data_IF_494739950910
#
_entry.id   IF_494739950910
#
_cell.length_a   1.000
_cell.length_b   1.000
_cell.length_c   1.000
_cell.angle_alpha   90.00
_cell.angle_beta   90.00
_cell.angle_gamma   90.00
#
_symmetry.space_group_name_H-M   'P 1'
#
loop_
_entity.id
_entity.type
_entity.pdbx_description
1 polymer ?
#
# COMPACT_ATOMS: atom_id res chain seq x y z
N UNK A 1 -63.31 -11.96 7.04
CA UNK A 1 -62.45 -12.52 6.75
C UNK A 1 -60.52 -12.22 6.78
N UNK A 2 -59.64 -12.25 7.52
CA UNK A 2 -58.17 -11.60 7.64
C UNK A 2 -57.39 -11.60 6.19
N UNK A 3 -57.38 -11.18 5.19
CA UNK A 3 -56.32 -11.11 4.07
C UNK A 3 -55.08 -11.16 4.04
N UNK A 4 -54.57 -12.20 4.39
CA UNK A 4 -52.85 -12.95 4.38
C UNK A 4 -52.47 -12.28 2.90
N UNK A 5 -51.09 -11.51 3.48
CA UNK A 5 -50.27 -11.24 2.55
C UNK A 5 -48.66 -11.92 1.96
N UNK A 6 -48.84 -12.60 1.06
CA UNK A 6 -47.71 -13.36 1.06
C UNK A 6 -46.48 -12.45 0.39
N UNK A 7 -45.64 -12.42 0.90
CA UNK A 7 -44.20 -11.70 0.39
C UNK A 7 -43.54 -13.02 -0.07
N UNK A 8 -43.29 -12.72 -1.63
CA UNK A 8 -42.68 -13.20 -2.46
C UNK A 8 -41.66 -13.25 -2.47
N UNK A 9 -40.22 -13.85 -2.09
CA UNK A 9 -38.76 -13.59 -1.88
C UNK A 9 -38.70 -14.15 -3.78
N UNK A 10 -38.56 -13.42 -4.19
CA UNK A 10 -37.74 -13.11 -5.57
C UNK A 10 -36.26 -13.39 -6.01
N UNK A 11 -35.51 -14.40 -5.73
CA UNK A 11 -33.91 -14.62 -5.57
C UNK A 11 -33.28 -14.49 -7.49
N UNK A 12 -32.91 -13.32 -7.51
CA UNK A 12 -32.74 -13.32 -8.93
C UNK A 12 -30.84 -13.76 -8.98
N UNK A 13 -30.84 -14.78 -9.58
CA UNK A 13 -29.26 -15.72 -9.66
C UNK A 13 -29.00 -15.19 -10.92
N UNK A 14 -27.76 -13.77 -11.25
CA UNK A 14 -27.12 -13.76 -12.04
C UNK A 14 -26.10 -14.84 -12.42
N UNK A 15 -25.86 -15.55 -13.28
CA UNK A 15 -25.06 -16.25 -13.64
C UNK A 15 -24.28 -16.08 -15.09
N UNK A 16 -23.01 -15.31 -14.65
CA UNK A 16 -21.73 -15.34 -15.49
C UNK A 16 -21.34 -16.68 -16.50
N UNK A 17 -21.58 -16.19 -17.55
CA UNK A 17 -20.79 -17.41 -19.01
C UNK A 17 -19.48 -16.50 -18.61
N UNK A 18 -18.30 -17.63 -18.11
CA UNK A 18 -16.98 -17.23 -18.32
C UNK A 18 -15.99 -17.17 -19.89
N UNK A 19 -16.18 -16.04 -20.46
CA UNK A 19 -15.47 -15.52 -21.35
C UNK A 19 -14.04 -15.11 -20.56
N UNK A 20 -12.71 -16.04 -20.61
CA UNK A 20 -12.13 -15.35 -20.13
C UNK A 20 -11.58 -13.53 -20.91
N UNK A 21 -12.44 -12.76 -20.28
CA UNK A 21 -12.03 -11.05 -20.60
C UNK A 21 -11.05 -10.73 -19.48
N UNK A 22 -10.44 -10.23 -19.30
CA UNK A 22 -9.66 -9.63 -17.98
C UNK A 22 -10.35 -8.03 -18.40
N UNK A 23 -10.89 -7.91 -17.33
CA UNK A 23 -12.09 -6.93 -17.43
C UNK A 23 -11.11 -5.81 -16.53
N UNK A 24 -10.55 -4.58 -16.95
CA UNK A 24 -9.55 -3.67 -15.79
C UNK A 24 -10.68 -2.75 -15.16
N UNK A 25 -10.29 -2.79 -13.78
CA UNK A 25 -11.06 -1.70 -13.21
C UNK A 25 -10.73 -0.19 -12.89
N UNK A 26 -10.70 0.27 -13.90
CA UNK A 26 -10.35 1.65 -14.10
C UNK A 26 -10.96 2.48 -12.95
N UNK A 27 -12.13 2.31 -12.51
CA UNK A 27 -12.84 3.09 -11.44
C UNK A 27 -12.22 3.15 -10.58
N UNK A 28 -11.24 2.38 -10.24
CA UNK A 28 -10.55 2.02 -9.10
C UNK A 28 -9.55 3.08 -8.49
N UNK A 29 -8.15 3.33 -9.42
CA UNK A 29 -7.60 4.65 -9.25
C UNK A 29 -8.56 5.32 -8.99
N UNK A 30 -9.39 6.09 -9.59
CA UNK A 30 -10.37 7.09 -9.69
C UNK A 30 -10.93 7.29 -7.86
N UNK A 31 -11.46 6.11 -7.16
CA UNK A 31 -11.66 5.95 -5.73
C UNK A 31 -10.47 7.05 -4.87
N UNK A 32 -11.24 6.90 -3.61
CA UNK A 32 -10.24 8.00 -2.73
C UNK A 32 -9.49 6.67 -2.30
N UNK A 33 -9.25 5.65 -1.72
CA UNK A 33 -8.47 4.73 -1.23
C UNK A 33 -7.77 4.11 -2.43
N UNK A 34 -8.11 3.89 -3.82
CA UNK A 34 -7.20 3.41 -5.05
C UNK A 34 -6.31 4.17 -5.01
N UNK A 35 -6.36 6.21 -4.84
CA UNK A 35 -5.43 6.51 -5.45
C UNK A 35 -4.70 6.54 -4.29
N UNK A 36 -4.95 6.74 -2.89
CA UNK A 36 -4.02 6.43 -1.45
C UNK A 36 -3.24 5.56 -1.95
N UNK A 37 -3.37 4.37 -2.08
CA UNK A 37 -2.71 3.36 -2.84
C UNK A 37 -1.75 3.55 -3.76
N UNK A 38 -2.47 3.95 -4.69
CA UNK A 38 -1.08 4.88 -5.84
C UNK A 38 0.02 5.66 -5.46
N UNK A 39 -0.83 6.84 -4.50
CA UNK A 39 0.77 7.58 -4.03
C UNK A 39 1.57 6.30 -3.12
N UNK A 40 1.14 5.90 -2.08
CA UNK A 40 1.46 4.89 -1.50
C UNK A 40 2.96 4.15 -2.38
N UNK A 41 2.54 3.65 -3.71
CA UNK A 41 3.46 3.02 -4.22
C UNK A 41 4.40 3.58 -4.77
N UNK A 42 3.75 5.03 -5.17
CA UNK A 42 5.22 5.94 -6.01
C UNK A 42 6.08 5.95 -4.57
N UNK A 43 5.50 6.62 -3.43
CA UNK A 43 6.45 6.50 -2.52
C UNK A 43 7.55 5.90 -2.15
N UNK A 44 6.66 4.46 -2.03
CA UNK A 44 7.54 3.61 -1.64
C UNK A 44 8.71 2.78 -2.68
N UNK A 45 8.61 2.56 -3.94
CA UNK A 45 9.42 2.98 -4.89
C UNK A 45 10.26 3.91 -4.87
N UNK A 46 10.13 5.14 -4.97
CA UNK A 46 11.20 6.41 -4.81
C UNK A 46 12.25 5.95 -3.27
N UNK A 47 11.40 5.75 -2.21
CA UNK A 47 12.13 5.31 -1.07
C UNK A 47 12.62 4.50 -1.82
N UNK A 48 12.60 3.12 -2.32
CA UNK A 48 13.70 1.78 -2.35
C UNK A 48 14.59 2.24 -3.68
N UNK A 49 14.46 2.88 -4.80
CA UNK A 49 15.30 3.43 -5.77
C UNK A 49 16.53 4.13 -4.87
N UNK A 50 16.00 5.16 -4.46
CA UNK A 50 17.11 6.08 -3.28
C UNK A 50 17.32 5.21 -2.90
N UNK A 51 17.29 4.24 -1.82
CA UNK A 51 18.01 3.28 -0.70
C UNK A 51 19.09 2.69 -1.70
N UNK A 52 18.69 1.77 -2.90
CA UNK A 52 19.17 1.23 -4.09
C UNK A 52 20.63 2.03 -4.39
N UNK A 53 20.35 2.67 -5.08
CA UNK A 53 21.21 4.31 -5.97
C UNK A 53 22.08 4.20 -4.24
N UNK A 54 22.09 4.22 -3.60
CA UNK A 54 22.97 4.96 -1.99
C UNK A 54 23.59 3.59 -2.19
N UNK A 55 23.16 2.20 -2.37
CA UNK A 55 24.29 0.61 -2.28
C UNK A 55 25.10 0.79 -3.24
N UNK A 56 24.58 1.07 -4.56
CA UNK A 56 25.49 1.06 -5.79
C UNK A 56 26.96 2.21 -5.90
N UNK A 57 26.03 3.11 -5.78
CA UNK A 57 27.59 4.18 -5.27
C UNK A 57 28.40 4.29 -3.84
N UNK A 58 27.93 3.40 -2.86
CA UNK A 58 28.91 3.35 -1.71
C UNK A 58 29.61 2.15 -1.54
N UNK A 59 30.37 2.19 -0.64
CA UNK A 59 31.58 0.55 -0.25
C UNK A 59 30.46 0.37 0.23
N UNK A 60 30.09 -1.06 0.33
CA UNK A 60 28.82 -2.02 0.73
C UNK A 60 29.20 -2.03 2.12
N UNK A 61 30.96 -2.12 2.66
CA UNK A 61 31.56 -1.85 4.05
C UNK A 61 30.90 -0.39 5.16
N UNK A 62 30.84 0.83 4.19
CA UNK A 62 30.45 1.44 5.39
C UNK A 62 28.93 2.04 5.22
N UNK A 63 28.03 0.52 5.01
CA UNK A 63 26.76 1.26 5.05
C UNK A 63 26.12 0.48 6.40
N UNK A 64 25.30 1.48 7.18
CA UNK A 64 24.75 1.44 8.09
C UNK A 64 23.43 0.45 8.07
N UNK A 65 23.25 -0.43 9.38
CA UNK A 65 21.98 -1.52 9.55
C UNK A 65 20.99 -0.99 9.57
N UNK A 66 20.93 0.34 9.83
CA UNK A 66 19.50 1.41 9.07
C UNK A 66 19.36 1.70 7.58
N UNK A 67 20.49 1.86 6.88
CA UNK A 67 20.36 1.62 5.35
C UNK A 67 20.02 0.86 4.92
N UNK A 68 20.34 -0.58 5.41
CA UNK A 68 20.15 -2.10 5.22
C UNK A 68 17.96 -2.60 5.43
N UNK A 69 18.02 -1.75 6.31
CA UNK A 69 16.71 -2.04 7.11
C UNK A 69 15.58 -1.28 6.03
N UNK A 70 16.12 -0.34 6.06
CA UNK A 70 15.30 0.75 4.48
C UNK A 70 15.19 0.29 3.59
N UNK A 71 15.83 -0.30 3.03
CA UNK A 71 16.01 -0.90 1.73
C UNK A 71 15.43 -2.31 1.70
N UNK A 72 15.66 -3.07 2.34
CA UNK A 72 14.28 -4.08 2.62
C UNK A 72 12.69 -3.71 2.68
N UNK A 73 12.58 -3.15 3.88
CA UNK A 73 11.37 -2.56 4.06
C UNK A 73 10.94 -1.61 2.67
N UNK A 74 11.51 -0.96 2.35
CA UNK A 74 10.89 -0.15 0.97
C UNK A 74 10.44 -0.70 0.00
N UNK A 75 11.38 -2.05 -0.37
CA UNK A 75 11.40 -3.23 -1.38
C UNK A 75 9.77 -4.05 -1.08
N UNK A 76 10.10 -4.59 0.15
CA UNK A 76 8.64 -5.32 0.55
C UNK A 76 7.48 -4.75 0.53
N UNK A 77 7.43 -3.44 1.24
CA UNK A 77 6.22 -2.34 0.50
C UNK A 77 5.74 -2.03 -0.59
N UNK A 78 6.68 -1.95 -1.68
CA UNK A 78 6.60 -1.49 -3.22
C UNK A 78 5.97 -2.67 -3.70
N UNK A 79 6.99 -3.79 -3.57
CA UNK A 79 6.04 -5.23 -4.31
C UNK A 79 4.66 -5.11 -3.49
N UNK A 80 4.36 -5.76 -2.48
CA UNK A 80 3.18 -6.10 -1.80
C UNK A 80 2.09 -4.75 -2.07
N UNK A 81 2.64 -3.59 -2.09
CA UNK A 81 1.57 -2.52 -2.97
C UNK A 81 1.07 -2.66 -4.08
N UNK A 82 2.17 -2.86 -5.22
CA UNK A 82 2.10 -3.28 -6.25
C UNK A 82 1.08 -4.46 -6.91
N UNK A 83 1.53 -5.48 -5.94
CA UNK A 83 0.37 -6.52 -6.05
C UNK A 83 -0.95 -6.64 -6.02
N UNK A 84 -1.23 -5.74 -4.62
CA UNK A 84 -2.20 -5.28 -3.95
C UNK A 84 -3.30 -4.09 -5.22
N UNK A 85 -2.27 -3.40 -6.16
CA UNK A 85 -3.12 -2.59 -7.03
C UNK A 85 -3.37 -3.15 -8.27
N UNK A 86 -2.37 -4.05 -8.58
CA UNK A 86 -2.60 -5.06 -10.01
C UNK A 86 -4.12 -6.00 -9.48
N UNK A 87 -3.94 -6.40 -8.62
CA UNK A 87 -4.98 -7.41 -7.83
C UNK A 87 -6.60 -6.59 -7.91
N UNK A 88 -6.50 -5.29 -7.44
CA UNK A 88 -7.75 -4.57 -7.62
C UNK A 88 -8.32 -4.42 -8.56
N UNK A 89 -6.87 -3.67 -9.81
CA UNK A 89 -7.59 -3.63 -10.95
C UNK A 89 -7.71 -4.67 -12.27
N UNK A 90 -7.37 -5.83 -11.76
CA UNK A 90 -7.51 -6.54 -12.66
C UNK A 90 -8.67 -7.68 -12.29
N UNK A 91 -9.72 -7.18 -10.97
CA UNK A 91 -10.58 -8.02 -10.53
C UNK A 91 -11.33 -7.30 -10.06
N UNK A 92 -12.57 -7.09 -10.92
CA UNK A 92 -13.85 -6.40 -10.22
C UNK A 92 -14.14 -7.28 -8.70
N UNK A 93 -14.33 -8.38 -8.39
CA UNK A 93 -14.30 -9.21 -6.98
C UNK A 93 -13.37 -8.23 -6.11
N UNK A 94 -12.15 -8.78 -6.86
CA UNK A 94 -11.43 -7.64 -5.40
C UNK A 94 -11.09 -6.51 -5.59
N UNK A 95 -11.45 -5.80 -5.84
CA UNK A 95 -11.62 -4.13 -5.89
C UNK A 95 -12.75 -3.87 -5.00
N UNK A 96 -13.60 -4.83 -4.49
CA UNK A 96 -14.99 -4.26 -3.68
C UNK A 96 -14.90 -5.06 -2.65
N UNK A 97 -14.01 -6.08 -2.38
CA UNK A 97 -13.75 -7.01 -1.14
C UNK A 97 -12.58 -6.60 -0.59
N UNK A 98 -11.21 -6.03 -1.33
CA UNK A 98 -10.12 -6.01 -0.95
C UNK A 98 -9.98 -5.02 0.55
N UNK A 99 -10.48 -3.82 0.38
CA UNK A 99 -10.73 -2.49 0.93
C UNK A 99 -11.65 -2.47 2.16
N UNK A 100 -12.56 -3.66 2.29
CA UNK A 100 -13.20 -4.38 3.16
C UNK A 100 -12.61 -5.42 3.85
N UNK A 101 -11.67 -5.80 3.62
CA UNK A 101 -10.76 -6.66 4.15
C UNK A 101 -9.89 -6.56 5.82
N UNK A 102 -9.77 -7.26 6.52
CA UNK A 102 -9.16 -6.71 7.48
C UNK A 102 -7.98 -6.83 7.31
N UNK A 103 -7.31 -7.29 6.51
CA UNK A 103 -6.09 -7.58 5.95
C UNK A 103 -5.33 -6.49 5.80
N UNK A 104 -6.63 -5.38 4.64
CA UNK A 104 -6.20 -4.42 3.70
C UNK A 104 -5.31 -3.24 5.11
N UNK A 105 -6.54 -3.10 6.01
CA UNK A 105 -5.95 -1.95 7.16
C UNK A 105 -4.79 -2.58 7.64
N UNK A 106 -4.54 -3.66 8.45
CA UNK A 106 -3.60 -4.26 8.98
C UNK A 106 -2.23 -4.19 8.23
N UNK A 107 -2.48 -4.44 7.50
CA UNK A 107 -1.30 -4.53 6.53
C UNK A 107 -0.80 -3.68 6.09
N UNK A 108 -1.70 -2.26 6.02
CA UNK A 108 -1.13 -1.18 5.63
C UNK A 108 -0.60 0.10 7.09
N UNK A 109 -1.24 -0.87 7.70
CA UNK A 109 -1.09 0.09 9.63
C UNK A 109 0.89 -0.42 9.85
N UNK A 110 1.03 -2.07 9.62
CA UNK A 110 2.24 -2.73 10.15
C UNK A 110 2.99 -1.71 9.59
N UNK A 111 3.10 -2.13 7.97
CA UNK A 111 3.87 -1.75 7.09
C UNK A 111 4.54 -0.12 7.57
N UNK A 112 3.29 0.75 7.73
CA UNK A 112 3.40 2.12 7.83
C UNK A 112 4.12 2.32 8.91
N UNK A 113 4.31 1.67 9.85
CA UNK A 113 5.12 1.94 11.45
C UNK A 113 6.04 1.67 10.58
N UNK A 114 6.36 0.50 9.88
CA UNK A 114 7.97 -0.10 9.42
C UNK A 114 8.64 1.09 9.19
N UNK A 115 7.98 1.60 7.78
CA UNK A 115 8.35 2.39 6.88
C UNK A 115 8.48 3.71 7.73
N UNK A 116 7.93 4.16 8.65
CA UNK A 116 7.78 5.26 9.40
C UNK A 116 9.11 5.29 10.24
N UNK A 117 9.62 4.09 10.55
CA UNK A 117 10.49 3.42 12.29
C UNK A 117 11.46 3.62 10.86
N UNK A 118 11.79 3.23 9.88
CA UNK A 118 12.91 2.82 8.76
C UNK A 118 13.50 4.26 7.67
N UNK A 119 12.53 5.52 7.90
CA UNK A 119 12.27 6.58 7.95
C UNK A 119 13.16 7.55 8.76
N UNK A 120 12.74 7.62 9.57
CA UNK A 120 12.99 7.88 10.78
C UNK A 120 14.19 7.53 11.06
N UNK A 121 14.58 6.67 11.58
CA UNK A 121 16.25 6.22 11.94
C UNK A 121 17.38 6.30 10.93
N UNK A 122 17.17 6.03 9.45
CA UNK A 122 18.18 6.86 8.12
C UNK A 122 18.32 8.23 8.66
N UNK A 123 16.91 8.89 8.69
CA UNK A 123 17.03 10.59 8.89
C UNK A 123 18.01 11.02 9.99
N UNK A 124 17.49 10.03 11.09
CA UNK A 124 18.54 10.44 12.19
C UNK A 124 20.13 10.45 12.19
N UNK A 125 20.58 9.29 11.34
CA UNK A 125 21.73 8.69 10.93
C UNK A 125 22.59 9.86 9.58
N UNK A 126 21.76 9.88 8.59
CA UNK A 126 22.07 10.66 7.57
C UNK A 126 21.46 11.85 7.54
N UNK A 127 20.83 12.85 8.14
CA UNK A 127 20.78 14.20 8.56
C UNK A 127 22.05 14.84 9.20
N UNK A 128 22.83 13.67 10.52
CA UNK A 128 23.69 14.20 11.31
C UNK A 128 24.88 14.19 10.98
N UNK A 129 25.71 13.60 9.71
CA UNK A 129 27.06 13.39 9.10
C UNK A 129 26.50 13.79 7.70
N UNK A 130 27.25 15.52 7.62
CA UNK A 130 27.48 15.87 5.90
C UNK A 130 27.96 14.90 4.76
N UNK A 131 28.72 13.82 5.49
CA UNK A 131 29.38 13.28 4.25
C UNK A 131 28.26 12.12 3.62
N UNK A 132 27.00 11.69 4.74
CA UNK A 132 26.07 11.09 4.01
C UNK A 132 25.62 11.53 2.56
N UNK A 133 25.48 10.94 1.29
CA UNK A 133 24.90 10.66 0.42
C UNK A 133 23.61 11.01 0.42
N UNK A 134 23.47 12.28 -0.48
CA UNK A 134 22.38 12.48 -0.80
C UNK A 134 21.20 11.76 -0.79
N UNK A 135 21.19 10.92 -1.39
CA UNK A 135 20.28 9.95 -2.20
C UNK A 135 19.40 9.24 -0.62
N UNK A 136 20.13 8.72 0.65
CA UNK A 136 19.54 8.32 1.20
C UNK A 136 18.86 8.75 2.07
N UNK A 137 19.14 10.52 2.34
CA UNK A 137 18.78 11.48 2.93
C UNK A 137 17.60 11.23 2.14
N UNK A 138 17.22 11.63 0.86
CA UNK A 138 15.54 11.44 0.27
C UNK A 138 15.11 11.01 0.12
N UNK A 139 15.56 9.09 -0.02
CA UNK A 139 14.98 7.75 0.24
C UNK A 139 14.55 7.91 1.87
N UNK A 140 15.04 8.53 3.10
CA UNK A 140 14.47 8.53 4.54
C UNK A 140 13.10 9.38 4.71
N UNK A 141 13.39 10.75 3.70
CA UNK A 141 11.95 11.39 4.07
C UNK A 141 11.12 10.90 2.84
N UNK A 142 11.18 10.73 1.98
CA UNK A 142 10.50 9.56 1.23
C UNK A 142 9.49 8.50 2.02
N UNK A 143 10.09 7.74 2.57
CA UNK A 143 9.94 6.48 3.52
C UNK A 143 9.13 6.88 4.97
N UNK A 144 8.96 8.04 5.35
CA UNK A 144 9.18 8.94 6.47
C UNK A 144 7.63 9.39 5.95
N UNK A 145 7.42 10.07 4.86
CA UNK A 145 6.22 10.49 4.26
C UNK A 145 4.85 9.44 3.93
N UNK A 146 5.79 8.30 3.15
CA UNK A 146 5.13 7.24 2.85
C UNK A 146 4.26 6.14 4.19
N UNK A 147 5.26 5.78 5.03
CA UNK A 147 4.20 5.62 6.24
C UNK A 147 3.31 6.31 7.03
N UNK A 148 3.58 7.36 7.18
CA UNK A 148 2.43 8.41 7.42
C UNK A 148 1.12 8.38 6.63
N UNK A 149 1.26 8.35 5.33
CA UNK A 149 0.54 8.56 4.30
C UNK A 149 -0.62 6.57 4.31
N UNK A 150 0.49 5.59 4.81
CA UNK A 150 -0.26 4.46 4.75
C UNK A 150 -0.57 4.21 6.43
N UNK A 151 -0.37 4.92 7.27
CA UNK A 151 -1.21 5.28 8.32
C UNK A 151 -2.59 5.11 8.15
N UNK A 152 -2.69 6.92 7.33
CA UNK A 152 -3.87 7.75 6.88
C UNK A 152 -4.90 6.41 6.26
N UNK A 153 -4.42 5.97 4.93
CA UNK A 153 -4.40 4.90 4.18
C UNK A 153 -5.38 3.61 5.71
N UNK A 154 -4.72 3.11 6.53
CA UNK A 154 -4.92 2.15 7.03
C UNK A 154 -6.36 2.55 7.71
N UNK A 155 -6.09 3.90 8.09
CA UNK A 155 -7.14 4.35 9.15
C UNK A 155 -8.96 4.53 8.27
N UNK A 156 -8.36 4.98 6.77
CA UNK A 156 -9.74 4.73 6.50
C UNK A 156 -9.89 3.54 5.90
N UNK A 157 -9.74 2.44 5.42
CA UNK A 157 -9.23 1.11 5.30
C UNK A 157 -10.58 0.22 6.68
N UNK A 158 -10.08 0.53 7.29
CA UNK A 158 -10.50 0.17 9.05
C UNK A 158 -11.79 0.77 9.03
N UNK A 159 -12.33 2.38 8.92
CA UNK A 159 -13.20 2.54 8.74
C UNK A 159 -14.51 1.92 7.86
N UNK A 160 -14.08 1.98 6.63
CA UNK A 160 -14.75 0.95 5.43
C UNK A 160 -14.95 -0.60 6.04
N UNK A 161 -14.08 -1.20 6.82
CA UNK A 161 -14.28 -2.42 7.45
C UNK A 161 -15.50 -2.13 8.41
N UNK A 162 -15.40 -1.66 9.47
CA UNK A 162 -16.57 -1.64 10.39
C UNK A 162 -18.27 -1.41 10.22
N UNK A 163 -17.84 -0.54 8.66
CA UNK A 163 -19.36 -0.07 8.47
C UNK A 163 -20.10 -1.15 7.27
N UNK A 164 -19.22 -1.63 6.74
CA UNK A 164 -20.58 -3.00 6.74
C UNK A 164 -20.94 -4.04 7.14
#
# INVERSE_FOLDING_TARGET
MPTATVQVRQTTTTTTARSSVIVINTGYLSSKLGLLKFLIMIFSLVAFIMALMHFDNYNREVSLDSDRFLLMVSFADWITVTLMLIAALLSLGSATILPKASFDFIFHFILGILMLIAGLWVAASAFADPQRNTYIQAGSVCAAICGIVQIVHGIFSYRLCITN
#
